data_IF_028598070560
#
_entry.id   IF_028598070560
#
_cell.length_a   1.000
_cell.length_b   1.000
_cell.length_c   1.000
_cell.angle_alpha   90.00
_cell.angle_beta   90.00
_cell.angle_gamma   90.00
#
_symmetry.space_group_name_H-M   'P 1'
#
loop_
_entity.id
_entity.type
_entity.pdbx_description
1 polymer ?
#
# COMPACT_ATOMS: atom_id res chain seq x y z
N UNK A 1 -3.12 22.69 1.26
CA UNK A 1 -2.67 21.33 1.38
C UNK A 1 -1.70 21.14 0.00
N UNK A 2 -0.20 20.18 0.47
CA UNK A 2 0.67 20.34 -0.50
C UNK A 2 0.74 18.76 -1.05
N UNK A 3 0.83 18.04 -2.40
CA UNK A 3 1.16 17.20 -2.23
C UNK A 3 2.45 16.60 -2.16
N UNK A 4 3.58 15.67 -1.59
CA UNK A 4 4.62 15.36 -1.30
C UNK A 4 4.25 14.03 -2.16
N UNK A 5 5.27 14.11 -3.44
CA UNK A 5 5.42 13.08 -4.15
C UNK A 5 6.62 12.21 -3.67
N UNK A 6 7.47 10.78 -3.12
CA UNK A 6 8.05 10.38 -2.49
C UNK A 6 8.24 9.28 -3.09
N UNK A 7 9.82 9.24 -3.44
CA UNK A 7 10.47 7.84 -3.83
C UNK A 7 11.38 7.87 -2.96
N UNK A 8 12.01 6.36 -2.95
CA UNK A 8 13.00 5.73 -2.12
C UNK A 8 13.83 4.63 -2.82
N UNK A 9 15.55 5.19 -2.44
CA UNK A 9 16.08 3.55 -2.71
C UNK A 9 16.57 3.23 -1.75
N UNK A 10 16.80 1.65 -1.79
CA UNK A 10 17.28 1.14 -0.24
C UNK A 10 18.10 0.29 -0.48
N UNK A 11 18.88 0.04 0.31
CA UNK A 11 20.10 -1.65 0.38
C UNK A 11 19.56 -2.31 1.25
N UNK A 12 19.61 -3.40 1.40
CA UNK A 12 19.87 -5.05 2.10
C UNK A 12 20.74 -5.42 2.22
N UNK A 13 20.61 -6.32 3.12
CA UNK A 13 21.48 -6.99 4.02
C UNK A 13 22.25 -8.42 2.68
N UNK A 14 23.69 -8.37 2.39
CA UNK A 14 24.09 -9.76 1.79
C UNK A 14 24.30 -10.98 2.39
N UNK A 15 23.22 -12.27 2.04
CA UNK A 15 23.33 -13.00 2.79
C UNK A 15 24.51 -14.15 3.41
N UNK A 16 25.69 -13.57 2.22
CA UNK A 16 26.83 -14.19 2.75
C UNK A 16 27.82 -13.41 3.43
N UNK A 17 27.52 -12.11 3.85
CA UNK A 17 28.46 -11.42 4.63
C UNK A 17 27.79 -10.68 6.01
N UNK A 18 26.12 -10.51 5.52
CA UNK A 18 25.51 -9.31 6.28
C UNK A 18 24.01 -9.51 6.32
N UNK A 19 23.90 -10.91 6.74
CA UNK A 19 22.19 -11.33 7.50
C UNK A 19 21.38 -9.86 7.54
N UNK A 20 20.30 -10.38 6.60
CA UNK A 20 19.17 -9.30 6.70
C UNK A 20 18.65 -9.07 8.23
N UNK A 21 18.37 -7.99 9.32
CA UNK A 21 17.64 -7.97 9.95
C UNK A 21 16.12 -7.44 9.37
N UNK A 22 15.12 -8.54 10.34
CA UNK A 22 13.78 -8.16 10.70
C UNK A 22 13.83 -6.97 10.54
N UNK A 23 14.13 -6.45 11.47
CA UNK A 23 13.71 -4.91 12.05
C UNK A 23 13.56 -4.04 11.09
N UNK A 24 14.68 -4.05 9.75
CA UNK A 24 15.09 -3.50 9.05
C UNK A 24 15.91 -4.05 7.94
N UNK A 25 14.62 -5.17 7.32
CA UNK A 25 15.36 -5.51 5.52
C UNK A 25 15.46 -4.81 4.98
N UNK A 26 15.33 -3.40 4.88
CA UNK A 26 15.50 -2.49 3.72
C UNK A 26 15.88 -1.00 4.21
N UNK A 27 17.36 -0.81 4.42
CA UNK A 27 18.01 0.65 4.67
C UNK A 27 17.87 1.66 3.50
N UNK A 28 17.29 2.71 4.13
CA UNK A 28 17.28 3.54 3.05
C UNK A 28 18.18 4.47 3.25
N UNK A 29 18.83 4.40 1.69
CA UNK A 29 20.09 5.10 1.35
C UNK A 29 19.80 6.14 -0.19
N UNK A 30 19.06 6.57 -0.44
CA UNK A 30 18.55 8.16 -1.25
C UNK A 30 17.00 8.11 -0.90
N UNK A 31 17.11 9.60 -0.53
CA UNK A 31 15.25 10.12 -0.78
C UNK A 31 15.09 10.99 -1.67
N UNK A 32 14.10 11.21 -2.25
CA UNK A 32 14.24 11.96 -3.42
C UNK A 32 12.73 12.24 -3.48
N UNK A 33 12.18 13.79 -3.39
CA UNK A 33 10.52 13.96 -3.03
C UNK A 33 10.33 15.47 -3.87
N UNK A 34 9.11 15.41 -4.68
CA UNK A 34 8.62 16.67 -5.45
C UNK A 34 7.36 17.26 -4.84
N UNK A 35 7.52 18.45 -4.25
CA UNK A 35 6.53 18.64 -3.70
C UNK A 35 5.26 19.77 -4.80
N UNK A 36 4.13 19.29 -4.67
CA UNK A 36 3.02 19.72 -5.74
C UNK A 36 2.21 20.94 -4.62
N UNK A 37 1.83 22.07 -5.66
CA UNK A 37 1.26 22.71 -4.85
C UNK A 37 -0.77 22.71 -5.35
N UNK A 38 -1.58 23.08 -4.87
CA UNK A 38 -2.90 22.49 -4.70
C UNK A 38 -3.30 23.15 -6.87
N UNK A 39 -2.59 23.32 -7.49
CA UNK A 39 -2.96 23.04 -8.74
C UNK A 39 -2.26 22.05 -9.67
N UNK A 40 -1.55 21.18 -8.96
CA UNK A 40 -0.91 20.23 -8.99
C UNK A 40 0.50 20.67 -9.97
N UNK A 41 1.10 21.78 -9.73
CA UNK A 41 2.42 22.31 -10.53
C UNK A 41 3.13 21.82 -9.32
N UNK A 42 4.32 21.83 -9.54
CA UNK A 42 5.72 21.32 -8.64
C UNK A 42 6.26 22.42 -8.99
N UNK A 43 6.47 22.98 -7.16
CA UNK A 43 7.06 23.93 -6.75
C UNK A 43 8.38 23.84 -6.32
N UNK A 44 8.41 22.98 -5.85
CA UNK A 44 9.52 22.61 -5.28
C UNK A 44 10.05 20.97 -5.08
N UNK A 45 11.28 20.53 -4.68
CA UNK A 45 11.85 19.19 -4.66
C UNK A 45 12.99 19.40 -3.35
N UNK A 46 12.68 17.87 -2.68
CA UNK A 46 14.14 17.72 -1.98
C UNK A 46 14.84 16.03 -2.18
N UNK A 47 15.94 16.01 -2.29
CA UNK A 47 16.72 15.08 -2.19
C UNK A 47 18.09 15.19 -1.65
N UNK A 48 18.58 14.00 -1.16
CA UNK A 48 19.44 13.76 -0.09
C UNK A 48 19.86 12.00 -0.52
N UNK A 49 21.06 11.83 -0.34
CA UNK A 49 21.79 10.68 -0.20
C UNK A 49 21.73 10.38 1.60
N UNK A 50 21.37 8.95 2.13
CA UNK A 50 21.62 8.88 3.21
C UNK A 50 23.16 7.68 3.27
N UNK A 51 23.61 8.20 4.24
CA UNK A 51 25.33 7.28 4.76
C UNK A 51 24.41 5.73 5.42
N UNK A 52 24.41 4.94 4.63
CA UNK A 52 24.30 3.40 5.22
C UNK A 52 25.04 3.38 7.11
N UNK A 53 24.31 2.75 7.48
CA UNK A 53 24.72 2.58 8.54
C UNK A 53 24.56 1.06 9.38
N UNK A 54 23.25 0.32 9.17
CA UNK A 54 23.30 -1.35 9.21
C UNK A 54 23.86 -1.63 8.06
N UNK A 55 23.93 -1.72 6.49
CA UNK A 55 24.50 -2.48 5.57
C UNK A 55 25.54 -1.50 4.89
N UNK A 56 26.89 -2.50 5.85
CA UNK A 56 28.30 -1.12 4.90
C UNK A 56 28.35 -2.11 3.48
N UNK A 57 28.05 -2.79 2.75
CA UNK A 57 27.89 -3.26 1.65
C UNK A 57 26.20 -3.61 0.72
N UNK A 58 26.87 -2.80 -0.38
CA UNK A 58 25.30 -2.81 -1.59
C UNK A 58 25.52 -3.84 -2.09
N UNK A 59 23.71 -4.21 -1.68
CA UNK A 59 23.88 -5.62 -2.38
C UNK A 59 23.38 -5.23 -3.70
N UNK A 60 23.93 -6.50 -4.56
CA UNK A 60 24.47 -6.48 -6.05
C UNK A 60 22.97 -6.67 -6.74
N UNK A 61 21.84 -6.75 -6.56
CA UNK A 61 20.84 -6.53 -7.30
C UNK A 61 20.72 -4.75 -7.49
N UNK A 62 20.82 -4.42 -5.86
CA UNK A 62 20.87 -2.63 -5.64
C UNK A 62 21.45 -2.15 -6.71
N UNK A 63 23.10 -2.43 -6.99
CA UNK A 63 24.55 -1.98 -7.83
C UNK A 63 23.93 -1.94 -9.06
N UNK A 64 23.25 -2.88 -9.12
CA UNK A 64 22.64 -3.19 -10.61
C UNK A 64 21.41 -1.95 -10.93
N UNK A 65 20.73 -1.90 -10.56
CA UNK A 65 19.70 -1.05 -10.31
C UNK A 65 20.09 0.28 -10.55
N UNK A 66 20.89 0.73 -9.12
CA UNK A 66 21.06 2.08 -8.77
C UNK A 66 22.55 2.30 -9.73
N UNK A 67 22.67 3.97 -10.30
CA UNK A 67 23.68 4.10 -10.43
C UNK A 67 23.86 4.89 -9.35
N UNK A 68 24.39 4.11 -8.33
CA UNK A 68 25.00 4.66 -6.85
C UNK A 68 26.01 3.70 -6.37
N UNK A 69 27.20 4.49 -6.11
CA UNK A 69 28.20 4.06 -5.10
C UNK A 69 28.47 3.98 -3.73
N UNK A 70 28.91 2.92 -3.14
CA UNK A 70 29.17 2.91 -1.33
C UNK A 70 29.94 4.50 -1.20
N UNK A 71 30.73 5.01 -1.97
CA UNK A 71 31.98 5.79 -1.90
C UNK A 71 30.96 7.30 -1.03
N UNK A 72 29.88 7.02 -3.12
CA UNK A 72 29.39 8.34 -2.59
C UNK A 72 28.19 8.47 -1.72
N UNK A 73 27.98 7.22 -1.16
CA UNK A 73 27.20 6.99 0.15
C UNK A 73 27.51 7.42 1.43
N UNK A 74 29.07 7.03 1.65
CA UNK A 74 29.37 7.49 2.94
C UNK A 74 29.26 8.88 2.75
N UNK A 75 29.59 9.71 2.02
CA UNK A 75 29.80 11.34 2.00
C UNK A 75 28.47 11.87 2.51
N UNK A 76 27.15 10.62 2.50
CA UNK A 76 25.94 11.27 3.00
C UNK A 76 25.51 11.75 4.36
N UNK A 77 24.52 12.41 4.37
CA UNK A 77 24.17 12.34 5.91
C UNK A 77 23.48 11.32 6.48
N UNK A 78 23.34 11.27 7.83
CA UNK A 78 22.96 10.28 8.54
C UNK A 78 21.18 10.29 8.44
N UNK A 79 20.45 9.22 8.18
CA UNK A 79 19.21 8.85 8.17
C UNK A 79 18.28 9.85 9.00
N UNK A 80 18.39 9.75 10.39
CA UNK A 80 17.77 10.57 11.38
C UNK A 80 18.00 12.19 11.10
N UNK A 81 19.30 12.96 10.71
CA UNK A 81 19.46 14.12 9.98
C UNK A 81 18.62 14.28 8.70
N UNK A 82 18.36 13.71 7.77
CA UNK A 82 18.06 13.58 6.92
C UNK A 82 16.83 13.82 6.65
N UNK A 83 16.01 12.57 7.55
CA UNK A 83 14.26 13.03 7.29
C UNK A 83 14.06 13.91 8.70
N UNK A 84 14.59 14.38 9.51
CA UNK A 84 14.16 15.80 10.10
C UNK A 84 14.00 16.34 9.25
N UNK A 85 15.31 16.91 8.04
CA UNK A 85 15.39 18.05 7.17
C UNK A 85 13.92 17.77 6.00
N UNK A 86 13.81 17.01 5.60
CA UNK A 86 12.70 15.89 5.13
C UNK A 86 11.50 16.72 5.47
N UNK A 87 10.63 15.97 6.89
CA UNK A 87 9.63 16.12 7.51
C UNK A 87 9.12 18.05 7.75
N UNK A 88 10.49 18.80 7.67
CA UNK A 88 10.76 20.28 8.34
C UNK A 88 10.07 21.03 6.89
N UNK A 89 11.20 20.06 5.68
CA UNK A 89 10.55 20.82 4.41
C UNK A 89 9.24 20.21 3.77
N UNK A 90 8.56 19.03 4.46
CA UNK A 90 6.91 18.73 4.36
C UNK A 90 6.04 20.15 4.78
N UNK A 91 6.69 20.33 5.70
CA UNK A 91 5.46 21.19 6.73
C UNK A 91 4.61 20.87 7.34
N UNK A 92 3.52 21.44 7.57
CA UNK A 92 2.28 20.60 8.59
C UNK A 92 0.94 20.58 7.58
N UNK A 93 0.69 21.33 6.34
CA UNK A 93 -0.54 20.86 5.60
C UNK A 93 -0.27 20.06 4.50
N UNK A 94 0.15 18.63 4.56
CA UNK A 94 0.57 17.63 3.32
C UNK A 94 -0.49 16.52 2.79
N UNK A 95 -0.42 15.64 2.04
CA UNK A 95 -0.87 14.94 1.80
C UNK A 95 0.17 13.89 0.81
N UNK A 96 1.10 12.60 1.22
CA UNK A 96 1.75 11.96 0.74
C UNK A 96 0.88 11.41 -0.77
N UNK A 97 1.85 10.90 -2.23
CA UNK A 97 1.26 10.53 -3.05
C UNK A 97 2.88 9.59 -3.25
N UNK A 98 2.91 8.52 -3.51
CA UNK A 98 4.15 7.04 -4.00
C UNK A 98 3.90 6.59 -5.24
N UNK A 99 4.81 5.76 -5.84
CA UNK A 99 4.19 4.93 -7.06
C UNK A 99 3.96 3.56 -6.70
N UNK A 100 3.22 3.54 -5.57
CA UNK A 100 2.60 2.31 -5.29
C UNK A 100 2.67 2.26 -3.29
N UNK A 101 2.83 1.53 -2.45
CA UNK A 101 2.33 1.50 -1.30
C UNK A 101 4.00 1.45 -0.25
N UNK A 102 4.46 1.70 -0.79
CA UNK A 102 6.22 0.65 -0.51
C UNK A 102 6.66 1.46 0.39
N UNK A 103 6.98 2.48 -0.14
CA UNK A 103 8.26 3.92 0.10
C UNK A 103 7.21 4.46 1.63
N UNK A 104 5.98 4.26 1.63
CA UNK A 104 5.68 5.01 2.98
C UNK A 104 5.74 3.96 4.08
N UNK A 105 5.42 2.65 3.56
CA UNK A 105 6.25 1.49 4.75
C UNK A 105 7.15 1.27 5.23
N UNK A 106 8.34 1.17 4.69
CA UNK A 106 9.70 1.29 4.45
C UNK A 106 10.52 3.02 5.17
N UNK A 107 9.42 4.07 4.96
CA UNK A 107 10.15 5.25 5.86
C UNK A 107 9.40 5.06 6.89
N UNK A 108 8.81 4.67 7.60
CA UNK A 108 7.76 4.12 8.50
C UNK A 108 8.64 3.07 9.18
N UNK A 109 9.12 2.22 8.51
CA UNK A 109 9.79 1.01 9.53
C UNK A 109 11.17 1.47 9.69
N UNK A 110 11.43 2.49 8.78
CA UNK A 110 13.44 3.29 9.20
C UNK A 110 13.12 3.89 10.43
N UNK A 111 11.98 4.68 10.48
CA UNK A 111 11.89 5.47 11.53
C UNK A 111 11.52 4.95 12.51
N UNK A 112 10.80 3.69 13.08
CA UNK A 112 10.66 3.00 13.92
C UNK A 112 11.98 2.48 14.50
N UNK A 113 13.14 1.66 13.31
CA UNK A 113 14.49 1.70 13.42
C UNK A 113 14.98 1.97 14.14
N UNK A 114 15.10 3.36 14.05
CA UNK A 114 16.12 4.53 14.22
C UNK A 114 15.16 5.51 15.59
N UNK A 115 14.44 4.81 16.15
CA UNK A 115 13.34 5.65 17.54
C UNK A 115 12.49 6.66 17.00
N UNK A 116 12.54 7.13 15.93
CA UNK A 116 11.71 8.13 15.52
C UNK A 116 10.07 7.77 15.63
N UNK A 117 9.22 8.86 15.91
CA UNK A 117 7.78 8.99 15.98
C UNK A 117 7.24 8.79 14.70
N UNK A 118 5.89 7.74 14.95
CA UNK A 118 5.45 7.78 13.16
C UNK A 118 5.11 8.68 12.84
N UNK A 119 4.83 8.87 11.43
CA UNK A 119 4.23 9.91 10.59
C UNK A 119 2.66 10.11 11.49
N UNK A 120 1.84 9.55 11.58
CA UNK A 120 0.68 9.40 11.84
C UNK A 120 -0.10 8.33 12.83
N UNK A 121 -0.79 8.61 14.27
CA UNK A 121 -0.94 7.33 15.07
C UNK A 121 -2.14 6.64 14.10
N UNK A 122 -2.40 6.94 13.14
CA UNK A 122 -3.36 5.80 12.94
C UNK A 122 -3.13 5.41 11.20
N UNK A 123 -3.86 4.65 10.46
CA UNK A 123 -3.66 4.94 8.88
C UNK A 123 -4.05 6.00 8.64
N UNK A 124 -2.49 5.76 7.59
CA UNK A 124 -2.27 7.35 7.13
C UNK A 124 -2.62 7.70 5.72
N UNK A 125 -3.43 8.25 5.35
CA UNK A 125 -3.90 8.63 3.82
C UNK A 125 -2.89 9.44 3.20
N UNK A 126 -2.97 8.63 1.41
CA UNK A 126 -1.99 8.64 0.40
C UNK A 126 -2.43 8.77 -0.47
N UNK A 127 -1.61 9.22 -1.72
CA UNK A 127 -2.36 8.62 -2.99
C UNK A 127 -1.16 7.52 -3.59
N UNK A 128 -1.78 6.40 -3.68
CA UNK A 128 -0.84 5.51 -4.64
C UNK A 128 -1.24 6.06 -5.97
N UNK A 129 -0.35 6.62 -6.79
CA UNK A 129 -0.47 6.78 -7.62
C UNK A 129 -0.59 6.08 -8.61
N UNK A 130 0.16 5.19 -8.89
CA UNK A 130 0.03 4.04 -9.62
C UNK A 130 -1.15 3.40 -9.63
N UNK A 131 -1.86 3.14 -8.36
CA UNK A 131 -3.45 2.81 -8.47
C UNK A 131 -4.01 4.01 -9.27
N UNK A 132 -4.23 5.28 -8.63
CA UNK A 132 -4.48 6.23 -9.50
C UNK A 132 -4.57 6.09 -11.34
N UNK A 133 -3.65 5.97 -11.32
CA UNK A 133 -3.14 5.96 -13.06
C UNK A 133 -3.89 4.67 -13.41
N UNK A 134 -4.04 3.33 -13.35
CA UNK A 134 -4.96 2.51 -13.62
C UNK A 134 -6.27 2.96 -13.09
N UNK A 135 -6.52 3.27 -12.65
CA UNK A 135 -8.01 4.25 -12.53
C UNK A 135 -8.23 4.60 -13.85
N UNK A 136 -7.23 5.69 -13.93
CA UNK A 136 -7.38 7.39 -14.95
C UNK A 136 -7.53 6.79 -16.21
N UNK A 137 -6.74 5.82 -16.52
CA UNK A 137 -6.22 5.44 -17.86
C UNK A 137 -5.97 4.19 -18.53
N UNK A 138 -6.44 2.95 -17.66
CA UNK A 138 -6.38 0.95 -17.49
C UNK A 138 -7.68 1.25 -17.17
N UNK A 139 -7.81 -0.43 -16.72
CA UNK A 139 -8.54 -1.32 -16.37
C UNK A 139 -8.80 -1.40 -14.66
N UNK A 140 -8.77 0.31 -14.28
CA UNK A 140 -8.76 -0.18 -12.67
C UNK A 140 -7.93 -1.35 -11.65
N UNK A 141 -7.32 -2.51 -12.21
CA UNK A 141 -6.81 -3.56 -12.12
C UNK A 141 -5.28 -3.87 -12.07
N UNK A 142 -5.05 -3.34 -13.45
CA UNK A 142 -3.50 -3.68 -13.74
C UNK A 142 -2.46 -2.67 -13.00
N UNK A 143 -1.44 -2.94 -12.43
CA UNK A 143 -0.44 -2.20 -11.78
C UNK A 143 0.79 -2.23 -12.70
N UNK A 144 1.07 -0.74 -13.33
CA UNK A 144 2.48 -1.01 -14.56
C UNK A 144 3.25 -0.18 -13.49
N UNK A 145 4.48 -0.46 -14.21
CA UNK A 145 5.77 0.17 -13.71
C UNK A 145 5.38 1.90 -14.04
N UNK A 146 6.06 2.76 -13.25
CA UNK A 146 6.66 4.13 -13.59
C UNK A 146 6.82 4.84 -15.06
N UNK A 147 7.98 4.04 -15.50
CA UNK A 147 8.01 4.23 -17.08
C UNK A 147 7.74 3.80 -18.00
N UNK A 148 6.16 2.86 -18.18
CA UNK A 148 5.01 2.41 -18.96
C UNK A 148 4.25 3.73 -18.32
N UNK A 149 3.92 3.92 -17.59
CA UNK A 149 2.79 5.01 -16.92
C UNK A 149 2.99 6.92 -18.26
N UNK A 150 4.65 7.03 -17.79
CA UNK A 150 5.03 7.75 -18.40
C UNK A 150 5.01 7.96 -19.89
N UNK A 151 5.85 6.91 -20.59
CA UNK A 151 5.36 6.62 -21.84
C UNK A 151 3.99 6.69 -22.28
N UNK A 152 2.70 6.18 -21.64
CA UNK A 152 1.76 6.21 -21.76
C UNK A 152 1.07 7.29 -21.74
N UNK A 153 1.24 8.47 -20.91
CA UNK A 153 0.85 9.75 -21.53
C UNK A 153 2.16 10.19 -21.86
N UNK A 154 2.53 9.80 -22.98
CA UNK A 154 3.76 10.80 -23.53
C UNK A 154 4.62 12.14 -22.95
N UNK A 155 4.51 11.75 -21.53
CA UNK A 155 5.48 12.59 -20.44
C UNK A 155 6.94 12.51 -21.20
N UNK A 156 7.47 13.73 -21.41
CA UNK A 156 9.28 13.69 -22.08
C UNK A 156 9.70 13.38 -21.12
N UNK A 157 10.98 12.27 -21.10
CA UNK A 157 11.38 11.79 -20.63
C UNK A 157 13.10 12.95 -20.27
N UNK A 158 13.38 13.53 -19.92
CA UNK A 158 14.30 15.02 -19.72
C UNK A 158 15.63 13.98 -18.79
N UNK A 159 15.25 13.27 -17.76
CA UNK A 159 15.98 12.71 -16.60
C UNK A 159 16.00 11.13 -17.23
N UNK A 160 17.08 10.42 -16.32
CA UNK A 160 17.03 9.01 -16.03
C UNK A 160 16.10 8.81 -15.01
N UNK A 161 15.72 7.77 -15.30
CA UNK A 161 14.81 6.62 -13.78
C UNK A 161 16.16 5.67 -13.18
N UNK A 162 15.82 5.55 -12.22
CA UNK A 162 16.52 4.59 -10.97
C UNK A 162 17.45 5.29 -10.46
N UNK A 163 16.66 6.64 -10.08
CA UNK A 163 17.08 7.64 -9.37
C UNK A 163 15.86 8.59 -8.10
N UNK A 164 15.92 8.07 -6.87
CA UNK A 164 14.20 8.65 -6.26
C UNK A 164 13.86 10.35 -6.40
N UNK A 165 15.01 11.24 -6.80
CA UNK A 165 14.16 12.67 -7.19
C UNK A 165 13.76 12.18 -8.83
N UNK A 166 14.49 12.10 -9.55
CA UNK A 166 13.35 11.35 -11.07
C UNK A 166 12.35 10.75 -10.78
N UNK A 167 12.21 9.75 -10.39
CA UNK A 167 10.97 9.41 -10.35
C UNK A 167 9.88 9.62 -9.14
N UNK A 168 10.06 10.03 -8.05
CA UNK A 168 9.67 11.17 -8.02
C UNK A 168 9.08 12.54 -8.25
N UNK A 169 10.06 13.32 -9.35
CA UNK A 169 9.58 14.14 -9.83
C UNK A 169 8.58 13.12 -11.66
N UNK A 170 8.75 12.06 -11.96
CA UNK A 170 8.00 11.83 -13.26
C UNK A 170 6.87 11.00 -12.42
N UNK A 171 6.41 10.60 -10.71
CA UNK A 171 5.07 10.52 -10.56
C UNK A 171 4.21 11.28 -10.26
N UNK A 172 4.91 12.64 -9.89
CA UNK A 172 4.52 13.68 -9.87
C UNK A 172 3.60 14.13 -11.41
N UNK A 173 4.57 14.39 -12.27
CA UNK A 173 4.19 14.18 -13.56
C UNK A 173 3.10 13.74 -13.77
N UNK A 174 3.01 12.06 -13.66
CA UNK A 174 1.90 11.68 -13.95
C UNK A 174 0.54 11.90 -12.88
N UNK A 175 0.92 12.07 -11.75
CA UNK A 175 -0.51 12.77 -10.99
C UNK A 175 -0.77 13.90 -11.43
N UNK A 176 -0.06 15.05 -12.03
CA UNK A 176 -0.67 16.19 -12.13
C UNK A 176 -1.61 16.00 -13.88
N UNK A 177 -1.25 14.85 -14.55
CA UNK A 177 -2.32 14.42 -15.63
C UNK A 177 -3.59 14.05 -15.33
N UNK A 178 -3.56 13.18 -14.10
CA UNK A 178 -5.33 12.99 -13.46
C UNK A 178 -6.18 14.04 -13.13
N UNK A 179 -6.78 14.51 -13.86
CA UNK A 179 -7.73 15.47 -13.75
C UNK A 179 -9.32 15.04 -13.45
N UNK A 180 -9.91 13.97 -13.26
CA UNK A 180 -10.98 13.54 -12.99
C UNK A 180 -11.17 13.11 -10.90
N UNK A 181 -12.29 14.68 -10.83
CA UNK A 181 -12.15 14.37 -9.58
C UNK A 181 -12.28 13.33 -8.65
N UNK A 182 -13.06 12.20 -9.28
CA UNK A 182 -13.94 10.87 -8.96
C UNK A 182 -12.69 9.90 -9.22
N UNK A 183 -11.69 10.25 -9.34
CA UNK A 183 -10.27 9.03 -9.46
C UNK A 183 -9.66 10.15 -8.13
N UNK A 184 -9.28 11.00 -8.07
CA UNK A 184 -8.43 11.57 -7.14
C UNK A 184 -9.31 11.43 -5.48
N UNK A 185 -11.17 11.34 -5.15
CA UNK A 185 -10.76 10.69 -4.30
C UNK A 185 -11.08 9.04 -4.60
N UNK A 186 -9.91 8.46 -5.07
CA UNK A 186 -9.78 7.30 -4.15
C UNK A 186 -8.59 6.94 -4.01
N UNK A 187 -8.61 7.97 -2.03
CA UNK A 187 -7.44 7.62 -1.50
C UNK A 187 -6.99 5.77 -1.28
N UNK A 188 -5.52 6.01 -1.20
CA UNK A 188 -5.45 4.59 -0.24
C UNK A 188 -4.76 4.91 1.07
N UNK A 189 -4.51 4.30 2.24
CA UNK A 189 -4.31 3.90 3.17
C UNK A 189 -2.48 3.36 3.37
N UNK A 190 -1.80 3.78 3.98
CA UNK A 190 -0.81 3.03 4.53
C UNK A 190 -1.21 2.48 5.75
N UNK A 191 -0.79 1.06 5.92
CA UNK A 191 -0.89 -0.40 7.10
C UNK A 191 -0.13 -0.02 8.16
N UNK A 192 0.98 0.55 8.27
CA UNK A 192 2.29 0.44 8.99
C UNK A 192 1.55 0.85 10.38
N UNK A 193 1.03 1.83 10.50
CA UNK A 193 -0.12 2.20 11.72
C UNK A 193 -0.97 1.44 11.54
N UNK A 194 -1.76 0.49 12.31
CA UNK A 194 -3.18 0.30 12.21
C UNK A 194 -4.11 0.77 13.38
N UNK A 195 -5.29 1.11 13.31
CA UNK A 195 -6.68 1.59 14.35
C UNK A 195 -6.56 0.56 15.62
N UNK A 196 -6.38 1.56 16.40
CA UNK A 196 -6.00 0.84 17.63
C UNK A 196 -6.92 -0.08 18.47
N UNK A 197 -8.01 0.97 18.10
CA UNK A 197 -9.39 0.75 18.79
C UNK A 197 -10.61 1.06 17.64
N UNK A 198 -11.95 0.29 17.79
CA UNK A 198 -13.39 0.64 17.30
C UNK A 198 -13.72 2.01 16.70
N UNK A 199 -13.16 3.02 17.01
CA UNK A 199 -13.53 4.48 16.71
C UNK A 199 -11.81 4.58 15.74
N UNK A 200 -11.20 3.98 15.58
CA UNK A 200 -10.00 4.61 14.64
C UNK A 200 -10.36 3.72 13.66
N UNK A 201 -11.06 3.16 13.10
CA UNK A 201 -11.15 1.59 12.03
C UNK A 201 -11.88 2.20 10.80
N UNK A 202 -10.80 2.51 9.85
CA UNK A 202 -11.12 3.08 8.95
C UNK A 202 -12.58 2.19 8.20
N UNK A 203 -13.41 3.71 7.90
CA UNK A 203 -14.91 2.85 7.08
C UNK A 203 -14.81 3.92 5.98
N UNK A 204 -14.45 3.68 4.82
CA UNK A 204 -14.71 4.46 3.60
C UNK A 204 -15.85 4.12 2.49
N UNK A 205 -16.42 4.63 1.70
CA UNK A 205 -17.46 4.49 0.26
C UNK A 205 -16.78 5.08 -0.84
N UNK A 206 -16.54 4.02 -1.76
CA UNK A 206 -15.95 5.14 -2.97
C UNK A 206 -16.85 4.34 -3.47
N UNK A 207 -17.16 5.14 -5.27
CA UNK A 207 -18.20 4.77 -5.95
C UNK A 207 -18.52 3.33 -6.06
N UNK A 208 -17.44 2.17 -6.72
CA UNK A 208 -17.59 1.11 -7.00
C UNK A 208 -17.05 -0.16 -5.37
N UNK A 209 -17.22 0.39 -4.70
CA UNK A 209 -16.93 -0.58 -3.47
C UNK A 209 -16.59 0.44 -1.96
N UNK A 210 -17.46 -0.33 -1.12
CA UNK A 210 -16.49 0.24 0.30
C UNK A 210 -15.45 -0.52 0.78
N UNK A 211 -14.93 0.45 1.47
CA UNK A 211 -13.11 -0.75 1.85
C UNK A 211 -13.82 -0.54 3.31
N UNK A 212 -12.87 -1.49 4.22
CA UNK A 212 -12.87 -1.04 5.87
C UNK A 212 -11.68 -2.04 6.56
N UNK A 213 -11.06 -1.01 7.50
CA UNK A 213 -9.67 -1.26 7.87
C UNK A 213 -9.62 -1.81 9.18
N UNK A 214 -9.58 -2.74 9.79
CA UNK A 214 -9.73 -3.07 11.09
C UNK A 214 -8.78 -2.14 12.23
N UNK A 215 -9.04 -2.60 13.67
CA UNK A 215 -7.84 -2.63 14.36
C UNK A 215 -7.01 -3.81 14.74
N UNK A 216 -6.21 -4.09 15.18
CA UNK A 216 -5.31 -5.24 15.36
C UNK A 216 -5.53 -6.22 16.31
N UNK A 217 -5.80 -7.88 16.04
CA UNK A 217 -6.18 -8.71 17.03
C UNK A 217 -4.91 -10.21 17.32
N UNK A 218 -5.00 -10.75 18.44
CA UNK A 218 -3.42 -11.36 18.56
C UNK A 218 -3.58 -12.55 17.20
N UNK A 219 -4.66 -12.72 16.82
CA UNK A 219 -4.44 -14.14 15.84
C UNK A 219 -5.74 -13.85 14.92
N UNK A 220 -5.87 -14.75 13.70
CA UNK A 220 -6.52 -14.60 12.87
C UNK A 220 -8.12 -15.42 13.33
N UNK A 221 -8.17 -16.05 14.46
CA UNK A 221 -9.13 -16.84 14.69
C UNK A 221 -10.40 -15.83 15.73
N UNK A 222 -9.54 -15.01 16.07
CA UNK A 222 -9.97 -13.73 16.81
C UNK A 222 -10.77 -12.46 16.20
N UNK A 223 -9.45 -12.18 14.94
CA UNK A 223 -10.16 -11.58 14.03
C UNK A 223 -11.49 -11.96 13.03
N UNK A 224 -11.36 -13.02 13.21
CA UNK A 224 -12.69 -14.34 12.35
C UNK A 224 -13.70 -13.58 12.93
N UNK A 225 -13.32 -13.63 14.47
CA UNK A 225 -15.33 -14.38 14.94
C UNK A 225 -15.66 -12.69 15.00
N UNK A 226 -14.68 -11.61 15.14
CA UNK A 226 -15.26 -10.39 15.55
C UNK A 226 -16.56 -10.06 14.46
N UNK A 227 -17.24 -9.42 15.06
CA UNK A 227 -18.91 -9.61 14.53
C UNK A 227 -18.70 -8.39 13.08
N UNK A 228 -18.05 -7.30 13.72
CA UNK A 228 -17.23 -5.83 12.72
C UNK A 228 -17.00 -6.80 11.34
N UNK A 229 -15.95 -7.03 11.29
CA UNK A 229 -15.09 -8.04 10.51
C UNK A 229 -16.12 -8.70 10.10
N UNK A 230 -16.84 -9.82 10.37
CA UNK A 230 -17.74 -10.46 9.48
C UNK A 230 -18.95 -10.47 9.26
N UNK A 231 -19.19 -9.03 9.81
CA UNK A 231 -20.47 -8.25 9.35
C UNK A 231 -20.81 -7.99 7.71
N UNK A 232 -21.71 -8.50 6.87
CA UNK A 232 -22.17 -8.09 5.62
C UNK A 232 -23.04 -7.15 5.58
N UNK A 233 -22.94 -5.53 5.57
CA UNK A 233 -24.04 -5.09 5.28
C UNK A 233 -24.18 -4.28 3.85
N UNK A 234 -24.77 -3.83 3.11
CA UNK A 234 -25.02 -3.13 2.33
C UNK A 234 -24.39 -1.82 2.23
N UNK A 235 -23.49 -1.55 1.54
CA UNK A 235 -22.46 0.17 1.85
C UNK A 235 -23.65 1.23 1.23
N UNK A 236 -24.60 0.79 0.52
CA UNK A 236 -25.85 2.06 0.12
C UNK A 236 -27.04 2.07 0.54
N UNK A 237 -27.66 1.03 1.21
CA UNK A 237 -28.71 0.89 1.87
C UNK A 237 -28.78 0.79 3.50
N UNK A 238 -27.58 -0.06 3.95
CA UNK A 238 -26.76 0.50 5.41
C UNK A 238 -27.96 -0.96 5.84
N UNK A 239 -28.31 -1.79 5.00
CA UNK A 239 -29.62 -3.11 5.71
C UNK A 239 -28.19 -4.51 5.90
N UNK A 240 -28.58 -4.89 7.15
CA UNK A 240 -27.83 -5.88 7.05
C UNK A 240 -28.16 -6.95 6.00
N UNK A 241 -27.27 -8.09 5.54
CA UNK A 241 -27.43 -9.03 4.26
C UNK A 241 -27.21 -10.22 4.43
N UNK A 242 -28.55 -11.19 4.22
CA UNK A 242 -28.39 -12.51 4.44
C UNK A 242 -27.10 -13.12 3.32
N UNK A 243 -26.48 -14.26 4.00
CA UNK A 243 -24.71 -14.31 3.47
C UNK A 243 -25.46 -15.53 2.20
N UNK A 244 -25.29 -15.17 1.00
CA UNK A 244 -25.34 -16.66 0.30
C UNK A 244 -24.09 -17.69 -0.08
N UNK A 245 -23.46 -17.10 0.18
CA UNK A 245 -21.93 -17.80 0.75
C UNK A 245 -21.15 -16.67 1.34
N UNK A 246 -21.33 -18.36 2.92
CA UNK A 246 -20.73 -17.72 4.34
C UNK A 246 -18.91 -17.36 3.80
N UNK A 247 -18.07 -16.98 4.75
CA UNK A 247 -16.69 -16.78 4.80
C UNK A 247 -15.93 -17.98 4.34
N UNK A 248 -15.72 -18.29 3.49
CA UNK A 248 -14.49 -19.06 2.62
C UNK A 248 -13.35 -18.83 2.15
N UNK A 249 -11.79 -19.23 2.74
CA UNK A 249 -10.98 -19.26 2.24
C UNK A 249 -10.05 -20.07 1.30
N UNK A 250 -10.04 -19.74 -0.23
CA UNK A 250 -9.12 -20.84 -0.78
C UNK A 250 -7.59 -21.16 -0.36
N UNK A 251 -6.99 -20.32 0.49
CA UNK A 251 -5.48 -20.19 0.83
C UNK A 251 -5.39 -19.60 2.29
N UNK A 252 -5.84 -19.30 3.07
CA UNK A 252 -5.86 -19.24 4.58
C UNK A 252 -5.22 -17.75 4.35
N UNK A 253 -5.29 -16.91 3.05
CA UNK A 253 -5.13 -15.70 3.49
C UNK A 253 -6.21 -14.43 2.94
N UNK A 254 -6.45 -15.06 2.10
CA UNK A 254 -8.05 -14.37 1.31
C UNK A 254 -9.23 -14.92 1.54
N UNK A 255 -10.06 -14.06 2.59
CA UNK A 255 -11.60 -14.89 2.81
C UNK A 255 -12.19 -14.27 1.75
N UNK A 256 -13.74 -14.69 0.85
CA UNK A 256 -14.72 -14.22 0.41
C UNK A 256 -15.70 -15.00 0.90
N UNK A 257 -16.57 -13.78 1.00
CA UNK A 257 -17.90 -14.24 1.12
C UNK A 257 -19.30 -13.81 0.04
N UNK A 258 -20.46 -13.70 -0.30
CA UNK A 258 -21.37 -13.28 -1.16
C UNK A 258 -22.15 -13.09 -0.47
N UNK A 259 -23.25 -12.41 -0.22
CA UNK A 259 -24.94 -11.62 0.37
C UNK A 259 -25.65 -11.11 -0.86
N UNK A 260 -26.65 -10.83 -0.85
CA UNK A 260 -27.70 -10.23 -1.97
C UNK A 260 -28.64 -9.19 -1.06
N UNK A 261 -28.66 -7.99 -1.69
CA UNK A 261 -29.44 -6.86 -1.11
C UNK A 261 -30.43 -6.82 -2.01
N UNK A 262 -31.56 -6.96 -1.26
CA UNK A 262 -33.18 -6.70 -2.33
C UNK A 262 -33.14 -5.58 -3.08
N UNK A 263 -32.52 -4.48 -2.83
CA UNK A 263 -32.60 -3.33 -3.54
C UNK A 263 -31.37 -2.92 -4.66
N UNK A 264 -29.70 -4.06 -4.45
CA UNK A 264 -28.95 -3.59 -5.07
C UNK A 264 -27.95 -4.79 -5.74
N UNK A 265 -28.46 -6.06 -5.92
CA UNK A 265 -28.33 -7.35 -6.02
C UNK A 265 -26.96 -7.83 -5.29
N UNK A 266 -26.58 -8.65 -6.05
CA UNK A 266 -25.32 -9.68 -5.13
C UNK A 266 -23.97 -8.83 -5.15
N UNK A 267 -23.71 -9.08 -3.62
CA UNK A 267 -22.24 -8.36 -3.09
C UNK A 267 -21.31 -8.79 -2.19
N UNK A 268 -20.49 -9.02 -3.42
CA UNK A 268 -18.91 -9.73 -3.17
C UNK A 268 -18.38 -9.06 -1.59
N UNK A 269 -18.23 -9.81 -0.59
CA UNK A 269 -17.08 -8.99 0.58
C UNK A 269 -15.94 -9.97 0.35
N UNK A 270 -14.26 -9.64 0.35
CA UNK A 270 -13.33 -9.71 0.29
C UNK A 270 -12.17 -9.42 1.84
N UNK A 271 -12.01 -10.15 2.35
CA UNK A 271 -10.95 -10.13 3.44
C UNK A 271 -9.79 -10.45 3.34
N UNK A 272 -8.37 -9.67 3.40
CA UNK A 272 -7.25 -9.50 3.46
C UNK A 272 -6.76 -9.48 4.36
N UNK A 273 -6.27 -10.73 5.35
CA UNK A 273 -5.36 -10.76 6.49
C UNK A 273 -4.29 -10.61 6.52
N UNK A 274 -3.87 -9.09 6.94
CA UNK A 274 -2.34 -8.54 6.91
C UNK A 274 -1.78 -9.22 8.76
N UNK A 275 -0.27 -8.69 8.79
CA UNK A 275 0.30 -9.15 9.92
C UNK A 275 0.57 -7.38 10.02
N UNK A 276 1.07 -7.12 11.51
CA UNK A 276 1.83 -5.84 11.85
C UNK A 276 3.36 -6.30 12.14
N UNK A 277 3.99 -5.65 12.31
CA UNK A 277 5.21 -5.87 12.65
C UNK A 277 5.33 -6.55 13.79
N UNK A 278 4.90 -6.43 14.83
CA UNK A 278 4.54 -7.22 15.97
C UNK A 278 3.85 -8.26 16.26
N UNK A 279 3.80 -9.38 14.94
CA UNK A 279 3.32 -10.43 14.72
C UNK A 279 1.63 -10.53 14.47
N UNK A 280 0.83 -9.21 14.98
CA UNK A 280 -0.69 -9.46 15.26
C UNK A 280 -1.47 -9.56 13.75
N UNK A 281 -2.56 -9.47 13.84
CA UNK A 281 -2.76 -9.39 12.55
C UNK A 281 -4.57 -8.22 12.43
N UNK A 282 -4.74 -7.98 11.27
CA UNK A 282 -5.37 -6.66 10.83
C UNK A 282 -6.19 -7.43 9.64
N UNK A 283 -7.81 -6.73 9.70
CA UNK A 283 -7.99 -7.10 8.52
C UNK A 283 -8.86 -6.01 7.18
N UNK A 284 -7.80 -5.86 5.95
CA UNK A 284 -8.27 -5.21 5.17
C UNK A 284 -9.56 -5.65 4.42
N UNK A 285 -10.67 -5.38 4.45
CA UNK A 285 -12.30 -5.61 3.56
C UNK A 285 -12.21 -4.94 2.87
N UNK A 286 -12.80 -5.51 2.31
CA UNK A 286 -13.51 -4.74 0.62
C UNK A 286 -15.06 -5.47 0.43
N UNK A 287 -15.94 -4.46 0.21
CA UNK A 287 -17.06 -4.57 -0.14
C UNK A 287 -17.84 -4.47 -1.55
N UNK A 288 -18.39 -5.04 -3.07
CA UNK A 288 -18.38 -4.72 -4.29
C UNK A 288 -19.66 -4.87 -4.62
N UNK A 289 -20.59 -4.79 -5.35
CA UNK A 289 -21.85 -5.00 -5.89
C UNK A 289 -21.18 -5.97 -7.37
N UNK A 290 -21.89 -6.96 -7.60
CA UNK A 290 -21.32 -8.08 -8.67
C UNK A 290 -22.18 -8.62 -9.33
N UNK A 291 -21.71 -8.88 -10.66
CA UNK A 291 -22.82 -9.64 -11.20
C UNK A 291 -23.07 -10.89 -10.81
N UNK A 292 -23.81 -11.38 -11.49
CA UNK A 292 -24.71 -12.51 -11.02
C UNK A 292 -23.56 -13.77 -11.64
N UNK A 293 -23.24 -14.04 -12.84
CA UNK A 293 -21.75 -14.41 -13.57
C UNK A 293 -20.68 -14.21 -12.19
N UNK A 294 -20.18 -13.18 -11.95
CA UNK A 294 -19.05 -12.87 -10.57
C UNK A 294 -19.70 -13.77 -9.45
N UNK A 295 -20.60 -13.77 -9.38
CA UNK A 295 -21.23 -14.37 -7.72
C UNK A 295 -21.48 -16.13 -8.28
N UNK A 296 -21.50 -16.62 -9.07
CA UNK A 296 -21.02 -18.11 -9.43
C UNK A 296 -20.19 -18.40 -9.89
N UNK A 297 -18.89 -17.62 -10.14
CA UNK A 297 -17.48 -17.63 -10.17
C UNK A 297 -16.91 -17.96 -8.64
N UNK A 298 -17.51 -17.18 -7.64
CA UNK A 298 -17.28 -17.47 -6.43
C UNK A 298 -17.23 -18.25 -5.69
N UNK A 299 -18.71 -18.59 -6.04
CA UNK A 299 -19.56 -20.07 -6.06
C UNK A 299 -18.48 -21.36 -6.34
N UNK A 300 -17.89 -21.50 -7.38
CA UNK A 300 -17.23 -22.44 -8.39
C UNK A 300 -16.02 -22.43 -7.30
N UNK A 301 -15.44 -21.35 -7.06
CA UNK A 301 -14.31 -21.21 -6.33
C UNK A 301 -14.13 -21.50 -4.95
N UNK A 302 -15.86 -22.03 -4.07
CA UNK A 302 -15.67 -22.16 -3.19
C UNK A 302 -15.52 -24.10 -3.27
N UNK A 303 -16.09 -24.47 -3.92
CA UNK A 303 -16.21 -25.93 -4.22
C UNK A 303 -15.03 -26.40 -4.73
N UNK A 304 -14.01 -25.50 -5.33
CA UNK A 304 -12.59 -25.94 -5.73
C UNK A 304 -11.87 -26.01 -4.31
N UNK A 305 -12.08 -25.15 -3.38
CA UNK A 305 -11.21 -25.02 -2.42
C UNK A 305 -11.90 -25.95 -1.20
N UNK A 306 -13.12 -26.23 -1.10
CA UNK A 306 -13.54 -27.59 -0.37
C UNK A 306 -12.59 -29.11 -0.77
N UNK A 307 -12.78 -28.97 -2.08
CA UNK A 307 -12.37 -30.49 -2.96
C UNK A 307 -10.74 -30.45 -2.36
N UNK A 308 -9.97 -29.36 -2.51
CA UNK A 308 -8.82 -29.47 -2.33
C UNK A 308 -8.09 -29.77 -0.95
N UNK A 309 -9.27 -29.00 -0.39
CA UNK A 309 -8.99 -29.32 1.55
C UNK A 309 -9.17 -30.47 2.08
N UNK A 310 -10.10 -31.78 1.15
CA UNK A 310 -10.26 -33.15 1.54
C UNK A 310 -9.35 -33.99 1.11
N UNK A 311 -8.55 -33.64 -0.40
CA UNK A 311 -7.67 -34.48 -0.54
C UNK A 311 -6.51 -34.30 -0.20
N UNK A 312 -6.08 -32.69 0.86
CA UNK A 312 -5.33 -33.27 1.43
C UNK A 312 -5.60 -33.93 3.08
N UNK A 313 -6.38 -33.78 3.45
CA UNK A 313 -7.28 -34.53 4.55
C UNK A 313 -6.54 -36.11 4.24
N UNK A 314 -6.97 -36.84 3.16
CA UNK A 314 -6.84 -38.35 2.81
C UNK A 314 -5.50 -38.16 2.38
N UNK A 315 -4.22 -37.48 2.53
CA UNK A 315 -3.08 -37.62 2.16
C UNK A 315 -2.27 -38.07 3.63
N UNK A 316 -3.02 -36.92 4.73
CA UNK A 316 -2.70 -36.91 5.75
C UNK A 316 -3.08 -38.21 6.63
N UNK A 317 -4.28 -38.34 6.21
CA UNK A 317 -4.83 -39.80 6.72
C UNK A 317 -3.83 -41.42 6.53
#
# INVERSE_FOLDING_TARGET
MNYIILDLEWNQGNEQKEKQLKELPFEIIEIGAVKLNSRMEICDSFHELIRPQVYKEMHYMTKKLLHLDMEELQSGRSFLQVIKSFLAWCGEDYMFGTWGPQDLTELQRNMKFYGMEPLDKKPMKFYDVQKLFSIAFEDKKSRRNLEYAVDFLAISKDIPFHRALSDAYYTGRVLAKIKDPQVLQMISFDGFIVPHNKKEEVHIVFDDYAKYISRDFADKQELLADKEVSSTKCYLCHRNLKKKIRWFTPNGKHYYSVSYCEKHGFMKGKIRVRKTEDDRVYAVKTMKFITEEDAADIFKKKERARELRRLRKHKES
#
